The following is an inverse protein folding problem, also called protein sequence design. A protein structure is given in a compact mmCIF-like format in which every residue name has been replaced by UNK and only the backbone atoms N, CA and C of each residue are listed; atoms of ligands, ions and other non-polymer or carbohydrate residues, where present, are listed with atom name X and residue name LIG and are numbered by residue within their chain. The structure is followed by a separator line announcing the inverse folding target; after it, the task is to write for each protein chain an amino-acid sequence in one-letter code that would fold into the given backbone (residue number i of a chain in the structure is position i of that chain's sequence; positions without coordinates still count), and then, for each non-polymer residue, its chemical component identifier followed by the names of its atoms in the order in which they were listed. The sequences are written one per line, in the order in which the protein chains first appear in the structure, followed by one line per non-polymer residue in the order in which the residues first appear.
data_IF_818749309939
#
_entry.id   IF_818749309939
#
_cell.length_a   1.000
_cell.length_b   1.000
_cell.length_c   1.000
_cell.angle_alpha   90.00
_cell.angle_beta   90.00
_cell.angle_gamma   90.00
#
_symmetry.space_group_name_H-M   'P 1'
#
loop_
_entity.id
_entity.type
_entity.pdbx_description
1 polymer ?
#
# COMPACT_ATOMS: atom_id res chain seq x y z
N UNK A 1 -39.57 -32.81 -66.98
CA UNK A 1 -39.15 -31.83 -66.88
C UNK A 1 -38.34 -31.94 -65.05
N UNK A 2 -37.32 -31.79 -65.23
CA UNK A 2 -36.50 -32.49 -63.99
C UNK A 2 -35.83 -30.88 -62.83
N UNK A 3 -36.64 -30.96 -61.47
CA UNK A 3 -36.14 -30.17 -61.42
C UNK A 3 -35.12 -30.73 -60.16
N UNK A 4 -33.42 -29.38 -60.04
CA UNK A 4 -32.26 -29.75 -59.63
C UNK A 4 -32.82 -28.45 -58.42
N UNK A 5 -32.62 -29.35 -57.40
CA UNK A 5 -32.61 -28.40 -55.63
C UNK A 5 -31.30 -28.09 -55.82
N UNK A 6 -30.95 -26.67 -55.44
CA UNK A 6 -29.47 -26.25 -55.71
C UNK A 6 -30.10 -26.07 -53.83
N UNK A 7 -28.63 -27.23 -52.57
CA UNK A 7 -28.69 -26.70 -51.31
C UNK A 7 -27.64 -25.75 -51.23
N UNK A 8 -27.66 -24.74 -50.59
CA UNK A 8 -26.87 -23.71 -50.63
C UNK A 8 -26.41 -24.08 -49.39
N UNK A 9 -25.34 -24.23 -48.83
CA UNK A 9 -24.22 -24.52 -47.46
C UNK A 9 -24.10 -23.09 -46.92
N UNK A 10 -24.48 -22.65 -46.57
CA UNK A 10 -24.06 -21.03 -45.01
C UNK A 10 -23.27 -21.69 -44.59
N UNK A 11 -21.97 -21.57 -44.61
CA UNK A 11 -21.01 -21.98 -43.83
C UNK A 11 -20.88 -20.53 -42.59
N UNK A 12 -21.20 -20.62 -41.63
CA UNK A 12 -21.55 -19.37 -40.93
C UNK A 12 -19.80 -19.87 -40.13
N UNK A 13 -18.95 -18.74 -40.82
CA UNK A 13 -17.25 -18.45 -39.82
C UNK A 13 -17.66 -18.03 -38.67
N UNK A 14 -17.95 -18.72 -37.92
CA UNK A 14 -17.12 -17.71 -36.37
C UNK A 14 -15.82 -17.49 -35.75
N UNK A 15 -15.92 -16.34 -36.43
CA UNK A 15 -14.70 -15.19 -36.08
C UNK A 15 -14.41 -15.63 -34.30
N UNK A 16 -13.67 -16.39 -33.43
CA UNK A 16 -13.29 -16.27 -32.36
C UNK A 16 -12.21 -15.13 -32.38
N UNK A 17 -12.91 -14.23 -31.87
CA UNK A 17 -11.69 -12.97 -31.13
C UNK A 17 -10.59 -13.62 -30.24
N UNK A 18 -9.63 -14.00 -30.71
CA UNK A 18 -8.57 -14.14 -29.54
C UNK A 18 -8.40 -12.59 -28.74
N UNK A 19 -9.14 -12.60 -27.74
CA UNK A 19 -8.25 -11.37 -27.01
C UNK A 19 -6.99 -11.50 -26.37
N UNK A 20 -6.17 -10.89 -26.66
CA UNK A 20 -4.74 -11.52 -26.23
C UNK A 20 -5.06 -11.17 -25.16
N UNK A 21 -5.00 -11.61 -24.04
CA UNK A 21 -4.80 -11.32 -22.59
C UNK A 21 -3.67 -10.65 -22.73
N UNK A 22 -3.35 -9.13 -21.92
CA UNK A 22 -2.43 -8.65 -22.08
C UNK A 22 -1.07 -9.33 -21.08
N UNK A 23 -0.17 -9.87 -20.99
CA UNK A 23 0.63 -10.45 -19.85
C UNK A 23 0.57 -9.69 -19.10
N UNK A 24 0.40 -10.15 -17.85
CA UNK A 24 0.49 -9.66 -16.00
C UNK A 24 1.42 -8.64 -16.37
N UNK A 25 1.09 -6.93 -15.94
CA UNK A 25 2.76 -6.63 -15.63
C UNK A 25 3.36 -6.85 -14.40
N UNK A 26 4.58 -6.23 -14.14
CA UNK A 26 5.35 -6.83 -13.29
C UNK A 26 4.61 -6.30 -12.32
N UNK A 27 3.97 -7.31 -11.00
CA UNK A 27 3.37 -7.21 -9.66
C UNK A 27 3.81 -6.14 -9.06
N UNK A 28 5.27 -5.94 -8.77
CA UNK A 28 6.01 -4.92 -8.07
C UNK A 28 5.50 -3.56 -8.71
N UNK A 29 5.50 -3.27 -9.77
CA UNK A 29 5.64 -2.19 -10.42
C UNK A 29 3.64 -1.22 -10.24
N UNK A 30 2.95 -2.26 -10.82
CA UNK A 30 1.75 -2.05 -10.52
C UNK A 30 1.52 -1.65 -9.00
N UNK A 31 1.81 -2.65 -7.95
CA UNK A 31 2.02 -1.81 -6.46
C UNK A 31 2.79 -0.47 -6.19
N UNK A 32 3.64 0.11 -6.85
CA UNK A 32 4.24 1.48 -6.97
C UNK A 32 3.23 2.22 -7.19
N UNK A 33 2.88 1.70 -8.50
CA UNK A 33 1.81 2.68 -8.72
C UNK A 33 0.73 2.94 -8.00
N UNK A 34 0.11 2.10 -7.43
CA UNK A 34 -1.27 1.94 -6.37
C UNK A 34 -1.06 2.36 -5.16
N UNK A 35 0.33 2.59 -4.51
CA UNK A 35 0.55 3.02 -3.63
C UNK A 35 0.35 4.85 -4.50
N UNK A 36 0.97 5.20 -5.17
CA UNK A 36 0.99 6.65 -5.69
C UNK A 36 -0.38 7.14 -5.53
N UNK A 37 -1.36 6.28 -6.18
CA UNK A 37 -2.85 6.48 -6.19
C UNK A 37 -3.42 6.32 -5.17
N UNK A 38 -3.26 5.74 -4.39
CA UNK A 38 -3.69 6.07 -2.56
C UNK A 38 -3.47 7.02 -1.90
N UNK A 39 -2.25 7.41 -1.97
CA UNK A 39 -1.55 8.12 -0.98
C UNK A 39 -1.96 9.59 -1.96
N UNK A 40 -2.18 9.58 -3.13
CA UNK A 40 -2.56 10.61 -4.22
C UNK A 40 -4.51 10.79 -4.02
N UNK A 41 -4.75 10.60 -3.76
CA UNK A 41 -6.25 10.31 -3.04
C UNK A 41 -6.23 10.63 -1.93
N UNK A 42 -5.46 10.32 -1.07
CA UNK A 42 -5.31 10.72 0.47
C UNK A 42 -5.19 11.88 0.48
N UNK A 43 -3.94 12.38 0.08
CA UNK A 43 -3.57 14.05 -0.01
C UNK A 43 -4.57 14.84 -0.83
N UNK A 44 -5.61 14.42 -1.49
CA UNK A 44 -6.66 15.20 -2.36
C UNK A 44 -7.94 15.06 -1.45
N UNK A 45 -7.79 14.53 -0.20
CA UNK A 45 -8.70 14.33 0.43
C UNK A 45 -10.17 13.93 -0.38
N UNK A 46 -10.15 13.37 -1.31
CA UNK A 46 -11.04 12.02 -2.42
C UNK A 46 -11.21 10.85 -1.76
N UNK A 47 -12.22 11.00 -0.76
CA UNK A 47 -12.08 9.55 0.19
C UNK A 47 -13.47 8.73 -0.84
N UNK A 48 -13.96 8.56 -1.72
CA UNK A 48 -14.64 7.84 -2.53
C UNK A 48 -13.43 7.27 -3.40
N UNK A 49 -12.40 8.02 -4.22
CA UNK A 49 -11.65 7.05 -4.81
C UNK A 49 -10.33 6.18 -3.75
N UNK A 50 -9.85 7.16 -2.40
CA UNK A 50 -9.28 6.44 -1.47
C UNK A 50 -9.60 5.51 -0.85
N UNK A 51 -10.94 4.87 -0.14
CA UNK A 51 -11.42 3.83 0.04
C UNK A 51 -12.22 2.54 -1.01
N UNK A 52 -11.96 2.94 -2.76
CA UNK A 52 -11.75 2.57 -3.69
C UNK A 52 -10.85 1.07 -3.67
N UNK A 53 -9.89 1.97 -3.08
CA UNK A 53 -8.49 0.89 -3.15
C UNK A 53 -8.53 -0.26 -1.76
N UNK A 54 -9.49 -0.38 -1.11
CA UNK A 54 -9.43 -1.09 -0.07
C UNK A 54 -10.66 -2.36 0.04
N UNK A 55 -10.27 -3.32 0.08
CA UNK A 55 -10.72 -4.75 0.01
C UNK A 55 -12.29 -4.54 1.29
N UNK A 56 -13.64 -5.47 0.63
CA UNK A 56 -14.58 -5.12 1.97
C UNK A 56 -13.86 -5.99 3.17
N UNK A 57 -12.83 -7.20 3.02
CA UNK A 57 -13.01 -7.66 3.94
C UNK A 57 -11.47 -6.97 4.66
N UNK A 58 -11.02 -5.82 4.26
CA UNK A 58 -9.95 -5.07 5.19
C UNK A 58 -9.95 -5.17 6.72
N UNK A 59 -8.59 -4.97 7.07
CA UNK A 59 -8.87 -4.66 8.77
C UNK A 59 -7.02 -3.95 8.92
N UNK A 60 -7.06 -2.92 9.90
CA UNK A 60 -6.24 -2.17 10.24
C UNK A 60 -5.82 -2.23 11.74
N UNK A 61 -4.59 -2.14 12.16
CA UNK A 61 -3.66 -2.02 13.09
C UNK A 61 -3.55 -0.56 13.53
N UNK A 62 -4.24 0.16 14.45
CA UNK A 62 -3.63 1.34 14.63
C UNK A 62 -3.26 1.41 16.03
N UNK A 63 -2.17 2.13 17.09
CA UNK A 63 -2.04 2.64 18.27
C UNK A 63 -3.10 2.29 19.56
N UNK A 64 -4.01 2.90 18.96
CA UNK A 64 -5.34 2.74 19.39
C UNK A 64 -6.00 0.85 19.60
N UNK A 65 -5.62 0.26 18.65
CA UNK A 65 -5.90 -1.41 18.52
C UNK A 65 -6.31 -1.64 17.02
N UNK A 66 -6.72 -2.48 16.67
CA UNK A 66 -7.67 -2.68 15.57
C UNK A 66 -8.79 -2.42 15.08
N UNK A 67 -9.09 -2.51 13.88
CA UNK A 67 -10.13 -1.26 13.13
C UNK A 67 -10.47 -2.03 11.71
N UNK A 68 -11.88 -2.04 11.31
CA UNK A 68 -12.46 -2.71 10.31
C UNK A 68 -12.62 -1.72 9.21
N UNK A 69 -12.63 -1.58 7.66
CA UNK A 69 -12.97 -0.80 6.84
C UNK A 69 -14.27 0.10 6.74
N UNK A 70 -15.75 -0.15 7.62
CA UNK A 70 -16.16 0.52 7.79
C UNK A 70 -16.33 1.61 8.65
N UNK A 71 -15.72 1.41 10.04
CA UNK A 71 -14.96 2.14 11.43
C UNK A 71 -13.96 3.54 10.43
N UNK A 72 -13.36 2.87 9.65
CA UNK A 72 -12.51 3.77 9.29
C UNK A 72 -12.39 4.49 8.50
N UNK A 73 -13.88 4.31 7.32
CA UNK A 73 -14.35 4.83 6.58
C UNK A 73 -15.70 6.11 7.16
N UNK A 74 -16.52 5.53 8.49
CA UNK A 74 -17.07 5.80 9.56
C UNK A 74 -16.29 7.37 9.75
N UNK A 75 -14.77 7.31 10.50
CA UNK A 75 -13.79 7.99 11.30
C UNK A 75 -13.34 9.15 10.22
N UNK A 76 -13.10 8.96 9.03
CA UNK A 76 -12.37 9.36 8.02
C UNK A 76 -13.64 10.03 7.64
N UNK A 77 -14.69 9.75 7.37
CA UNK A 77 -16.18 11.12 6.72
C UNK A 77 -15.85 11.92 7.76
N UNK A 78 -16.01 11.42 8.74
CA UNK A 78 -16.70 12.37 10.02
C UNK A 78 -15.51 13.50 10.23
N UNK A 79 -14.20 13.74 10.10
CA UNK A 79 -13.23 14.08 10.07
C UNK A 79 -13.26 15.33 8.83
N UNK A 80 -13.35 14.86 8.07
CA UNK A 80 -13.75 15.76 6.81
C UNK A 80 -14.93 16.20 6.43
N UNK A 81 -15.82 15.76 6.86
CA UNK A 81 -17.69 16.70 6.97
C UNK A 81 -17.35 17.69 8.09
N UNK A 82 -16.46 17.23 9.08
CA UNK A 82 -16.48 17.91 9.85
C UNK A 82 -15.02 19.61 9.80
N UNK A 83 -15.16 19.28 8.67
CA UNK A 83 -14.11 20.37 8.15
C UNK A 83 -12.55 20.30 8.44
N UNK A 84 -12.18 18.82 9.01
CA UNK A 84 -10.88 18.93 9.07
C UNK A 84 -10.04 18.50 7.63
N UNK A 85 -9.13 18.76 7.73
CA UNK A 85 -8.76 17.98 6.07
C UNK A 85 -7.42 17.90 6.34
N UNK A 86 -6.94 16.96 4.75
CA UNK A 86 -5.37 16.48 5.00
C UNK A 86 -4.92 17.64 4.37
N UNK A 87 -3.44 18.43 4.32
CA UNK A 87 -2.90 19.12 3.81
C UNK A 87 -1.70 19.08 2.69
N UNK A 88 -1.31 18.00 3.16
CA UNK A 88 -0.50 17.31 2.42
C UNK A 88 -0.10 15.55 2.86
N UNK A 89 0.39 14.87 2.03
CA UNK A 89 0.77 13.32 2.03
C UNK A 89 2.00 13.39 1.36
N UNK A 90 2.78 12.43 1.39
CA UNK A 90 4.04 12.40 0.64
C UNK A 90 4.72 11.02 1.76
N UNK A 91 4.77 10.07 0.34
CA UNK A 91 5.51 8.40 1.11
C UNK A 91 7.13 8.88 0.71
N UNK A 92 7.54 8.02 1.30
CA UNK A 92 9.58 7.88 1.03
C UNK A 92 9.75 6.25 1.04
N UNK A 93 11.20 5.89 0.57
CA UNK A 93 11.47 4.74 1.44
C UNK A 93 10.67 3.52 0.92
N UNK A 94 9.59 3.42 -0.04
CA UNK A 94 8.88 2.27 -0.82
C UNK A 94 9.42 1.06 -0.64
N UNK A 95 9.17 0.14 -0.22
CA UNK A 95 9.55 -1.49 -0.46
C UNK A 95 8.56 -2.35 -0.74
N UNK A 96 8.37 -2.75 -1.95
CA UNK A 96 7.94 -3.74 -2.10
C UNK A 96 7.99 -4.87 -2.09
N UNK A 97 7.11 -6.22 -1.62
CA UNK A 97 7.41 -7.46 -1.33
C UNK A 97 6.51 -8.22 -2.05
N UNK A 98 6.89 -9.00 -3.47
CA UNK A 98 5.81 -9.59 -3.82
C UNK A 98 5.75 -11.27 -3.22
N UNK A 99 4.63 -11.27 -2.84
CA UNK A 99 4.70 -13.38 -2.56
C UNK A 99 5.04 -14.06 -3.77
N UNK A 100 5.36 -15.33 -3.89
CA UNK A 100 5.49 -16.58 -4.61
C UNK A 100 5.05 -16.48 -5.69
N UNK A 101 3.77 -16.57 -5.08
CA UNK A 101 2.52 -16.48 -6.71
C UNK A 101 2.12 -15.60 -7.03
N UNK A 102 2.94 -14.33 -6.91
CA UNK A 102 2.41 -13.39 -7.37
C UNK A 102 1.32 -12.23 -7.48
N UNK A 103 0.28 -13.12 -6.55
CA UNK A 103 -1.22 -12.09 -6.33
C UNK A 103 -1.07 -12.00 -4.65
N UNK A 104 -0.20 -11.79 -3.89
CA UNK A 104 -0.20 -11.13 -3.22
C UNK A 104 1.01 -9.92 -2.73
N UNK A 105 1.50 -8.87 -2.05
CA UNK A 105 2.34 -8.01 -1.68
C UNK A 105 2.37 -7.65 -0.52
N UNK A 106 3.20 -7.16 -0.16
CA UNK A 106 3.31 -5.82 0.78
C UNK A 106 4.18 -4.66 0.40
N UNK A 107 3.51 -3.47 0.81
CA UNK A 107 4.54 -2.02 0.71
C UNK A 107 4.81 -1.50 2.02
N UNK A 108 5.97 -1.50 2.23
CA UNK A 108 6.59 -0.51 3.44
C UNK A 108 7.25 0.33 3.52
N UNK A 109 6.71 1.47 3.64
CA UNK A 109 7.24 3.27 3.56
C UNK A 109 6.97 4.59 4.46
N UNK A 110 7.64 5.08 4.56
CA UNK A 110 7.36 6.45 5.76
C UNK A 110 6.38 6.96 4.87
N UNK A 111 5.12 7.51 5.65
CA UNK A 111 4.19 8.38 5.02
C UNK A 111 4.51 9.61 5.83
N UNK A 112 4.42 10.75 5.45
CA UNK A 112 4.90 11.99 6.44
C UNK A 112 3.13 12.60 5.66
N UNK A 113 2.72 13.12 6.76
CA UNK A 113 0.91 13.68 6.45
C UNK A 113 0.86 15.13 7.77
N UNK A 114 0.52 15.47 6.54
CA UNK A 114 0.50 17.13 7.28
C UNK A 114 -1.18 17.08 7.76
N UNK A 115 -2.29 17.18 8.29
CA UNK A 115 -3.45 17.70 8.66
C UNK A 115 -3.99 18.59 9.48
N UNK A 116 -5.12 19.58 9.40
CA UNK A 116 -5.48 20.61 9.41
C UNK A 116 -6.99 20.35 10.71
N UNK A 117 -7.07 20.22 11.87
CA UNK A 117 -8.63 19.65 12.19
C UNK A 117 -9.49 20.94 11.79
N UNK A 118 -10.96 20.97 12.18
CA UNK A 118 -11.89 22.38 11.80
C UNK A 118 -11.65 23.26 12.82
N UNK A 119 -10.76 23.54 14.02
CA UNK A 119 -10.82 24.33 14.93
C UNK A 119 -8.90 25.07 14.31
N UNK A 120 -8.38 24.57 13.25
CA UNK A 120 -7.32 24.98 12.79
C UNK A 120 -6.27 24.64 13.04
N UNK A 121 -5.90 23.16 14.07
CA UNK A 121 -4.68 22.62 14.77
C UNK A 121 -3.90 22.23 13.83
N UNK A 122 -2.68 22.04 13.30
CA UNK A 122 -2.10 21.45 12.80
C UNK A 122 -1.45 20.56 13.32
N UNK A 123 -2.01 18.72 12.48
CA UNK A 123 -1.08 18.15 13.02
C UNK A 123 0.49 17.89 11.70
N UNK A 124 1.34 17.50 12.33
CA UNK A 124 2.12 16.66 10.89
C UNK A 124 3.24 15.62 11.67
N UNK A 125 3.18 14.35 10.97
CA UNK A 125 3.66 13.44 11.82
C UNK A 125 4.29 12.74 10.36
N UNK A 126 5.42 12.17 10.63
CA UNK A 126 6.14 10.77 9.85
C UNK A 126 5.63 9.57 10.41
N UNK A 127 4.89 8.74 9.39
CA UNK A 127 4.58 7.54 10.40
C UNK A 127 5.07 6.12 9.37
N UNK A 128 5.38 5.13 10.13
CA UNK A 128 5.80 3.76 9.34
C UNK A 128 4.73 3.15 8.96
N UNK A 129 4.47 2.75 7.66
CA UNK A 129 3.00 2.39 7.08
C UNK A 129 3.61 1.37 6.46
N UNK A 130 2.52 0.13 6.46
CA UNK A 130 2.82 -1.56 5.51
C UNK A 130 0.99 -1.50 5.39
N UNK A 131 0.80 -1.52 4.08
CA UNK A 131 0.38 -2.23 3.53
C UNK A 131 0.29 -3.31 2.96
N UNK A 132 -0.60 -4.61 3.06
CA UNK A 132 -0.90 -5.75 2.25
C UNK A 132 -1.59 -5.70 1.30
N UNK A 133 -1.56 -6.06 0.04
CA UNK A 133 -2.41 -6.27 -0.87
C UNK A 133 -2.56 -7.64 -1.44
N UNK A 134 -3.47 -7.85 -1.71
CA UNK A 134 -4.16 -9.07 -2.76
C UNK A 134 -4.62 -8.37 -3.82
N UNK A 135 -4.35 -9.77 -4.83
CA UNK A 135 -5.16 -9.58 -6.15
C UNK A 135 -5.61 -10.51 -6.57
N UNK A 136 -7.32 -10.05 -6.87
CA UNK A 136 -8.00 -11.30 -6.35
C UNK A 136 -9.16 -11.25 -7.79
N UNK A 137 -8.86 -11.71 -8.64
CA UNK A 137 -9.49 -11.78 -10.51
C UNK A 137 -8.77 -10.63 -11.04
N UNK A 138 -7.79 -10.57 -10.99
CA UNK A 138 -6.48 -9.27 -11.62
C UNK A 138 -6.79 -7.77 -11.04
N UNK A 139 -7.19 -7.67 -10.02
CA UNK A 139 -7.67 -6.49 -9.29
C UNK A 139 -6.80 -6.61 -7.81
N UNK A 140 -5.72 -5.88 -7.52
CA UNK A 140 -5.22 -5.40 -6.21
C UNK A 140 -5.86 -4.56 -5.64
N UNK A 141 -6.20 -4.96 -3.89
CA UNK A 141 -6.35 -4.22 -3.29
C UNK A 141 -6.27 -4.06 -1.74
N UNK A 142 -6.00 -3.32 -0.72
CA UNK A 142 -5.24 -3.32 0.13
C UNK A 142 -6.28 -3.92 1.49
N UNK A 143 -5.82 -5.28 1.70
CA UNK A 143 -6.66 -6.14 2.74
C UNK A 143 -6.28 -5.71 4.07
N UNK A 144 -5.11 -5.57 4.71
CA UNK A 144 -4.64 -5.29 5.55
C UNK A 144 -3.66 -3.81 5.82
N UNK A 145 -3.78 -3.14 6.53
CA UNK A 145 -2.72 -1.78 6.90
C UNK A 145 -2.41 -2.05 8.85
N UNK A 146 -1.09 -1.69 8.89
CA UNK A 146 -0.26 -1.39 9.51
C UNK A 146 -0.32 -0.28 9.87
N UNK A 147 -0.39 0.94 11.05
CA UNK A 147 0.16 2.30 10.87
C UNK A 147 0.58 2.58 12.13
N UNK A 148 1.91 2.79 12.29
CA UNK A 148 2.98 3.20 13.58
C UNK A 148 3.56 4.49 13.43
N UNK A 149 3.54 5.56 14.34
CA UNK A 149 4.11 6.85 14.49
C UNK A 149 6.32 6.49 14.43
N UNK A 150 6.94 7.24 13.41
CA UNK A 150 7.79 6.64 12.81
C UNK A 150 8.55 7.18 14.09
N UNK A 151 10.13 6.44 14.56
CA UNK A 151 11.15 7.22 15.42
C UNK A 151 11.40 8.66 15.35
N UNK A 152 11.33 9.30 16.08
CA UNK A 152 11.99 11.10 16.07
C UNK A 152 13.68 10.44 15.78
N UNK A 153 13.87 11.11 14.65
CA UNK A 153 15.45 11.35 14.12
C UNK A 153 15.88 11.67 15.68
N UNK A 154 16.57 11.36 16.45
CA UNK A 154 17.20 12.24 17.68
C UNK A 154 18.48 13.12 16.73
N UNK A 155 18.05 14.70 16.57
CA UNK A 155 18.85 15.53 16.03
C UNK A 155 20.49 15.05 16.80
N UNK A 156 20.87 15.16 15.70
CA UNK A 156 22.33 14.70 15.79
C UNK A 156 22.92 15.73 16.29
N UNK A 157 22.72 15.64 17.69
CA UNK A 157 23.82 16.19 18.85
C UNK A 157 25.10 15.99 18.51
N UNK A 158 25.76 16.98 17.42
CA UNK A 158 27.40 16.61 17.67
C UNK A 158 27.95 15.77 19.07
N UNK A 159 28.46 14.86 18.41
CA UNK A 159 29.18 14.17 19.67
C UNK A 159 30.39 14.00 18.92
N UNK A 160 31.24 15.45 19.21
CA UNK A 160 32.73 15.02 19.17
C UNK A 160 32.80 13.81 19.35
N UNK A 161 33.68 13.00 18.48
CA UNK A 161 34.33 11.13 18.79
C UNK A 161 35.38 12.09 19.50
N UNK A 162 35.51 12.10 21.17
CA UNK A 162 36.62 11.82 22.06
C UNK A 162 36.78 10.13 21.83
N UNK A 163 38.13 10.71 21.16
CA UNK A 163 38.74 9.25 20.87
C UNK A 163 39.36 8.39 21.98
N UNK A 164 38.32 7.41 22.42
CA UNK A 164 38.11 6.65 23.10
C UNK A 164 38.60 5.02 22.77
N UNK A 165 39.92 4.49 22.80
CA UNK A 165 40.50 3.83 22.48
C UNK A 165 40.03 2.11 23.12
N UNK A 166 38.61 1.87 22.44
CA UNK A 166 38.08 0.12 22.96
C UNK A 166 39.48 -0.62 22.94
N UNK A 167 40.24 -0.90 23.91
CA UNK A 167 41.13 -2.17 23.86
C UNK A 167 40.20 -3.81 23.99
N UNK A 168 41.02 -3.86 23.08
CA UNK A 168 40.28 -5.45 23.26
C UNK A 168 41.00 -5.94 24.04
N UNK A 169 40.41 -6.61 25.03
CA UNK A 169 41.09 -7.55 25.99
C UNK A 169 40.82 -9.43 25.05
N UNK A 170 41.65 -10.21 24.65
CA UNK A 170 41.10 -11.70 24.11
C UNK A 170 40.72 -12.01 25.51
N UNK A 171 39.67 -12.97 26.30
CA UNK A 171 39.21 -13.86 26.57
C UNK A 171 40.25 -15.30 26.02
N UNK A 172 41.43 -15.47 27.44
CA UNK A 172 42.41 -16.82 27.28
C UNK A 172 41.14 -17.66 27.71
N UNK A 173 41.32 -19.00 27.08
CA UNK A 173 40.38 -19.72 28.10
C UNK A 173 41.31 -20.87 28.80
N UNK A 174 40.38 -21.02 29.70
CA UNK A 174 40.63 -22.04 30.36
C UNK A 174 40.31 -23.81 31.02
N UNK A 175 41.47 -24.61 29.98
CA UNK A 175 41.49 -25.96 30.41
C UNK A 175 41.90 -26.08 31.21
N UNK A 176 40.59 -27.36 31.84
CA UNK A 176 41.21 -28.18 32.98
C UNK A 176 40.26 -28.72 34.04
N UNK A 177 40.37 -29.79 34.19
CA UNK A 177 39.84 -30.73 34.90
C UNK A 177 38.68 -31.21 34.85
#
# INVERSE_FOLDING_TARGET
MKIRLIVILLLAGGLLTLVAKTPPGNPEQQIRELEDKVNGAYAANDLPAYFSYYAPDFSQWLPEGRTDLPTYQKDWTRFIQGGGRVESATHSDLHVQVGPSGDTAVASYILRARTRSAKGEVSEEDNQESDVFFNRGGVWKIVFLHYFPAPKKKAQQGERLSTRRLLFVPLHGRNGL
#
